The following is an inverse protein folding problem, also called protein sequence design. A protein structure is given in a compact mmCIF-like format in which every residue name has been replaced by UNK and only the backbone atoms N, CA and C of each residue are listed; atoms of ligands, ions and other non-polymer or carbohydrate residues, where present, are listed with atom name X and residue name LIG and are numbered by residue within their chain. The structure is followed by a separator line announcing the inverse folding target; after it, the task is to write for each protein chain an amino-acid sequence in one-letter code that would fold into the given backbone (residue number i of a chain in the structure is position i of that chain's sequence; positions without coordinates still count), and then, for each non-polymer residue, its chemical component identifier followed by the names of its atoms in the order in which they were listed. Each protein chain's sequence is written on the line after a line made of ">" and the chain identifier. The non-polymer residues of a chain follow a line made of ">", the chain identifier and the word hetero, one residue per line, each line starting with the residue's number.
data_IF_617411874582
#
_entry.id   IF_617411874582
#
_cell.length_a   1.000
_cell.length_b   1.000
_cell.length_c   1.000
_cell.angle_alpha   90.00
_cell.angle_beta   90.00
_cell.angle_gamma   90.00
#
_symmetry.space_group_name_H-M   'P 1'
#
loop_
_entity.id
_entity.type
_entity.pdbx_description
1 polymer ?
#
# COMPACT_ATOMS: atom_id res chain seq x y z
N UNK A 1 -6.75 -15.72 4.10
CA UNK A 1 -6.90 -14.31 4.07
C UNK A 1 -7.85 -13.46 4.89
N UNK A 2 -8.14 -12.26 4.82
CA UNK A 2 -9.46 -11.95 5.79
C UNK A 2 -10.36 -11.63 4.60
N UNK A 3 -10.48 -11.53 3.37
CA UNK A 3 -11.35 -11.92 2.52
C UNK A 3 -11.58 -13.62 2.25
N UNK A 4 -11.43 -14.59 2.37
CA UNK A 4 -11.97 -15.68 2.57
C UNK A 4 -12.91 -15.67 3.93
N UNK A 5 -13.26 -14.87 4.83
CA UNK A 5 -13.83 -14.67 6.15
C UNK A 5 -14.81 -13.81 5.83
N UNK A 6 -15.30 -13.56 4.31
CA UNK A 6 -16.41 -12.76 4.03
C UNK A 6 -16.17 -10.87 4.38
N UNK A 7 -14.60 -10.33 5.11
CA UNK A 7 -14.23 -9.32 5.75
C UNK A 7 -13.80 -8.60 4.20
N UNK A 8 -14.79 -7.53 4.03
CA UNK A 8 -14.16 -6.78 2.81
C UNK A 8 -12.68 -6.23 3.34
N UNK A 9 -11.93 -5.86 2.37
CA UNK A 9 -10.08 -5.20 2.59
C UNK A 9 -10.22 -4.44 1.96
N UNK A 10 -9.54 -3.12 2.15
CA UNK A 10 -8.76 -1.80 1.47
C UNK A 10 -7.68 -2.15 1.99
N UNK A 11 -6.73 -2.14 0.75
CA UNK A 11 -5.45 -1.85 1.01
C UNK A 11 -5.03 -0.60 1.02
N UNK A 12 -3.59 -0.32 1.86
CA UNK A 12 -3.15 1.12 1.83
C UNK A 12 -1.90 1.04 1.78
N UNK A 13 -1.47 1.70 0.27
CA UNK A 13 0.04 1.48 0.09
C UNK A 13 0.84 3.27 -0.30
N UNK A 14 2.21 3.24 0.35
CA UNK A 14 2.84 4.38 -0.45
C UNK A 14 2.89 5.21 0.80
N UNK A 15 2.85 6.15 1.41
CA UNK A 15 2.59 7.12 2.39
C UNK A 15 2.07 6.75 3.70
N UNK A 16 1.69 5.89 4.27
CA UNK A 16 1.03 5.42 5.37
C UNK A 16 0.92 6.10 7.07
N UNK A 17 0.55 7.05 7.28
CA UNK A 17 0.26 7.85 8.49
C UNK A 17 0.84 7.11 9.73
N UNK A 18 0.45 5.46 9.70
CA UNK A 18 0.55 4.79 10.79
C UNK A 18 1.87 4.88 10.98
N UNK A 19 3.22 4.95 9.92
CA UNK A 19 4.75 4.84 9.90
C UNK A 19 5.13 6.28 9.77
N UNK A 20 4.43 7.35 10.43
CA UNK A 20 5.32 8.37 10.23
C UNK A 20 6.68 8.35 10.63
N UNK A 21 6.63 8.29 11.96
CA UNK A 21 8.24 7.83 12.69
C UNK A 21 9.45 7.24 12.48
N UNK A 22 8.52 5.93 10.94
CA UNK A 22 9.52 5.30 10.62
C UNK A 22 10.10 6.09 9.28
N UNK A 23 8.77 7.12 8.63
CA UNK A 23 9.53 7.56 7.47
C UNK A 23 10.09 8.88 8.02
N UNK A 24 10.11 9.39 9.36
CA UNK A 24 10.96 10.39 9.41
C UNK A 24 9.87 11.58 9.02
N UNK A 25 8.56 11.63 8.83
CA UNK A 25 7.49 12.67 8.28
C UNK A 25 6.41 12.48 6.80
N UNK A 26 5.97 13.35 7.00
CA UNK A 26 4.96 12.69 5.81
C UNK A 26 5.44 13.22 4.06
N UNK A 27 6.16 12.32 4.00
CA UNK A 27 7.32 12.00 2.51
C UNK A 27 6.75 11.27 1.29
N UNK A 28 6.95 11.89 0.56
CA UNK A 28 6.75 11.11 -0.99
C UNK A 28 7.17 9.83 -0.62
N UNK A 29 6.85 8.68 -1.39
CA UNK A 29 7.50 7.14 -1.00
C UNK A 29 7.11 6.92 -3.03
N UNK A 30 7.85 5.32 -3.12
CA UNK A 30 7.55 4.94 -4.32
C UNK A 30 8.52 5.88 -5.82
N UNK A 31 9.58 6.34 -5.24
CA UNK A 31 10.25 7.26 -6.40
C UNK A 31 11.48 6.16 -6.91
N UNK A 32 11.95 6.55 -8.00
CA UNK A 32 12.85 5.54 -8.44
C UNK A 32 13.04 4.03 -8.26
N UNK A 33 13.94 3.37 -8.11
CA UNK A 33 13.82 1.98 -7.93
C UNK A 33 12.40 1.34 -6.94
N UNK A 34 12.40 1.98 -5.84
CA UNK A 34 11.22 1.72 -4.69
C UNK A 34 9.68 1.52 -5.29
N UNK A 35 9.53 2.52 -7.03
CA UNK A 35 8.10 2.55 -7.86
C UNK A 35 8.03 1.16 -8.12
N UNK A 36 8.99 0.23 -8.07
CA UNK A 36 8.37 -1.08 -8.63
C UNK A 36 8.07 -2.19 -7.72
N UNK A 37 8.93 -1.60 -6.30
CA UNK A 37 8.30 -2.23 -5.34
C UNK A 37 6.81 -1.65 -4.70
N UNK A 38 6.59 -0.84 -5.01
CA UNK A 38 5.14 -0.29 -4.71
C UNK A 38 4.66 -1.00 -5.80
N UNK A 39 4.22 -1.11 -6.93
CA UNK A 39 3.46 -1.75 -7.79
C UNK A 39 3.68 -3.50 -7.36
N UNK A 40 4.34 -3.83 -7.28
CA UNK A 40 4.43 -5.46 -6.90
C UNK A 40 3.74 -5.75 -5.49
N UNK A 41 4.20 -5.01 -4.69
CA UNK A 41 3.09 -4.91 -3.50
C UNK A 41 1.53 -4.33 -3.57
N UNK A 42 1.00 -3.77 -4.62
CA UNK A 42 -0.24 -3.26 -5.10
C UNK A 42 -0.82 -4.58 -5.66
N UNK A 43 -0.03 -5.34 -6.66
CA UNK A 43 -0.60 -6.79 -6.67
C UNK A 43 -0.29 -8.05 -5.92
N UNK A 44 0.34 -8.17 -5.50
CA UNK A 44 0.00 -8.95 -4.18
C UNK A 44 -1.16 -8.82 -2.80
N UNK A 45 -1.51 -7.09 -3.07
CA UNK A 45 -2.79 -7.42 -2.00
C UNK A 45 -3.62 -7.68 -2.98
N UNK A 46 -3.93 -7.21 -4.21
CA UNK A 46 -4.67 -7.66 -5.17
C UNK A 46 -5.05 -9.29 -5.24
N UNK A 47 -4.29 -9.90 -5.89
CA UNK A 47 -4.31 -11.44 -5.09
C UNK A 47 -4.60 -12.07 -3.76
N UNK A 48 -4.31 -11.20 -3.09
CA UNK A 48 -4.46 -11.45 -1.45
C UNK A 48 -5.90 -10.99 -1.50
N UNK A 49 -6.53 -10.67 -2.51
CA UNK A 49 -7.95 -10.48 -2.27
C UNK A 49 -8.64 -8.99 -1.27
N UNK A 50 -8.08 -7.78 -1.96
CA UNK A 50 -8.36 -7.03 -1.13
C UNK A 50 -9.44 -5.77 -2.67
N UNK A 51 -10.16 -5.88 -2.22
CA UNK A 51 -11.30 -4.65 -3.19
C UNK A 51 -10.88 -3.65 -3.40
N UNK A 52 -10.32 -2.73 -2.88
CA UNK A 52 -10.10 -1.32 -2.74
C UNK A 52 -8.43 -0.78 -2.37
N UNK A 53 -8.06 -0.39 -3.21
CA UNK A 53 -6.47 0.46 -2.66
C UNK A 53 -6.64 2.11 -2.95
N UNK A 54 -6.03 2.30 -1.53
CA UNK A 54 -5.82 3.90 -1.23
C UNK A 54 -4.15 3.87 -1.56
N UNK A 55 -3.64 4.48 -2.66
CA UNK A 55 -2.52 5.02 -2.75
C UNK A 55 -2.10 6.32 -2.58
N UNK A 56 -0.65 6.45 -1.67
CA UNK A 56 -1.05 8.08 -1.57
C UNK A 56 0.35 7.48 -1.73
N UNK A 57 0.08 8.88 -2.38
CA UNK A 57 1.21 9.71 -3.53
C UNK A 57 2.47 8.71 -4.20
N UNK A 58 2.61 8.17 -5.00
CA UNK A 58 3.87 8.16 -6.05
C UNK A 58 3.91 9.58 -6.66
N UNK A 59 5.49 10.00 -6.81
CA UNK A 59 5.18 11.09 -7.58
C UNK A 59 6.60 11.51 -8.02
#
# INVERSE_FOLDING_TARGET
>A
MLAERAVPVCGHLGLTPQSVNVFGGYKVQGRGDAAQTLFEDALALEAAGAQLLVPVRAG
#
